data_IF_796144960069
#
_entry.id   IF_796144960069
#
_cell.length_a   1.000
_cell.length_b   1.000
_cell.length_c   1.000
_cell.angle_alpha   90.00
_cell.angle_beta   90.00
_cell.angle_gamma   90.00
#
_symmetry.space_group_name_H-M   'P 1'
#
loop_
_entity.id
_entity.type
_entity.pdbx_description
1 polymer ?
#
# COMPACT_ATOMS: atom_id res chain seq x y z
N UNK A 1 -17.68 -0.96 23.08
CA UNK A 1 -17.02 -0.68 22.33
C UNK A 1 -17.57 -0.02 20.94
N UNK A 2 -17.11 0.74 20.66
CA UNK A 2 -17.87 1.87 19.66
C UNK A 2 -18.23 0.86 18.31
N UNK A 3 -19.37 0.82 18.12
CA UNK A 3 -20.37 0.03 17.25
C UNK A 3 -20.60 0.73 15.36
N UNK A 4 -19.63 1.72 15.94
CA UNK A 4 -19.88 2.90 14.57
C UNK A 4 -19.16 2.45 13.37
N UNK A 5 -18.78 1.45 13.20
CA UNK A 5 -18.04 1.21 12.35
C UNK A 5 -18.26 -0.38 10.90
N UNK A 6 -18.95 -0.10 9.73
CA UNK A 6 -19.37 -0.88 8.99
C UNK A 6 -18.31 -2.16 8.48
N UNK A 7 -17.93 -3.19 9.57
CA UNK A 7 -17.12 -4.08 9.02
C UNK A 7 -17.88 -5.33 8.03
N UNK A 8 -17.87 -5.17 6.45
CA UNK A 8 -18.08 -6.30 5.54
C UNK A 8 -16.78 -7.10 5.52
N UNK A 9 -17.40 -8.46 4.85
CA UNK A 9 -16.75 -9.54 4.41
C UNK A 9 -16.97 -10.19 3.60
N UNK A 10 -15.95 -10.63 2.56
CA UNK A 10 -15.83 -11.71 1.50
C UNK A 10 -15.69 -13.01 1.88
N UNK A 11 -16.42 -13.84 1.37
CA UNK A 11 -15.85 -15.31 1.75
C UNK A 11 -15.50 -16.01 0.46
N UNK A 12 -14.20 -16.41 0.44
CA UNK A 12 -13.52 -16.94 -0.57
C UNK A 12 -13.34 -18.51 -0.40
N UNK A 13 -14.49 -18.82 0.53
CA UNK A 13 -14.15 -20.61 0.45
C UNK A 13 -15.82 -20.65 -0.59
N UNK A 14 -16.81 -19.93 -0.18
CA UNK A 14 -17.86 -19.92 -1.17
C UNK A 14 -17.67 -19.50 -3.18
N UNK A 15 -16.30 -19.12 -3.25
CA UNK A 15 -16.27 -18.66 -4.53
C UNK A 15 -16.60 -17.21 -4.63
N UNK A 16 -16.59 -16.77 -3.60
CA UNK A 16 -16.91 -14.82 -3.66
C UNK A 16 -15.99 -14.30 -3.90
N UNK A 17 -15.36 -13.27 -4.35
CA UNK A 17 -14.25 -12.56 -4.91
C UNK A 17 -14.57 -11.10 -4.92
N UNK A 18 -15.79 -10.53 -5.23
CA UNK A 18 -16.21 -9.39 -5.17
C UNK A 18 -17.91 -9.16 -4.79
N UNK A 19 -17.99 -8.55 -3.46
CA UNK A 19 -19.41 -8.65 -2.89
C UNK A 19 -19.80 -7.15 -3.39
N UNK A 20 -20.69 -6.65 -4.18
CA UNK A 20 -21.69 -5.87 -4.54
C UNK A 20 -20.65 -4.80 -5.02
N UNK A 21 -19.56 -5.40 -6.14
CA UNK A 21 -18.66 -4.49 -6.97
C UNK A 21 -17.41 -4.18 -6.35
N UNK A 22 -17.46 -3.50 -4.89
CA UNK A 22 -17.36 -2.44 -4.67
C UNK A 22 -16.36 -3.35 -3.04
N UNK A 23 -16.79 -4.44 -2.78
CA UNK A 23 -16.27 -5.17 -1.22
C UNK A 23 -15.40 -6.27 -1.99
N UNK A 24 -13.86 -6.16 -2.02
CA UNK A 24 -13.16 -6.91 -2.45
C UNK A 24 -11.60 -6.60 -1.32
N UNK A 25 -10.85 -7.72 -0.92
CA UNK A 25 -9.63 -7.91 -0.73
C UNK A 25 -8.33 -7.57 -1.98
N UNK A 26 -8.53 -7.48 -2.89
CA UNK A 26 -7.61 -7.64 -4.18
C UNK A 26 -6.96 -6.31 -3.96
N UNK A 27 -7.45 -4.87 -3.48
CA UNK A 27 -6.64 -3.62 -3.95
C UNK A 27 -5.40 -3.63 -2.67
N UNK A 28 -5.63 -4.37 -0.75
CA UNK A 28 -4.84 -4.92 -0.21
C UNK A 28 -4.16 -5.87 -0.55
N UNK A 29 -3.87 -6.29 -1.37
CA UNK A 29 -3.15 -7.81 -1.48
C UNK A 29 -2.33 -7.44 -2.63
N UNK A 30 -3.05 -6.33 -3.66
CA UNK A 30 -2.06 -5.91 -4.96
C UNK A 30 -1.00 -5.46 -4.28
N UNK A 31 -1.40 -3.95 -3.03
CA UNK A 31 -0.36 -3.19 -2.22
C UNK A 31 0.64 -3.98 -1.67
N UNK A 32 0.17 -5.48 -1.04
CA UNK A 32 1.22 -6.15 -0.26
C UNK A 32 2.22 -6.95 -1.27
N UNK A 33 1.63 -7.50 -2.56
CA UNK A 33 2.39 -8.21 -3.75
C UNK A 33 3.25 -6.70 -4.09
N UNK A 34 3.03 -5.62 -4.11
CA UNK A 34 3.85 -4.63 -4.65
C UNK A 34 5.28 -4.20 -3.70
N UNK A 35 4.94 -4.05 -2.21
CA UNK A 35 6.50 -3.94 -0.87
C UNK A 35 6.94 -5.15 -1.12
N UNK A 36 6.09 -6.91 -1.37
CA UNK A 36 7.31 -8.07 -1.22
C UNK A 36 8.17 -7.28 -2.59
N UNK A 37 7.64 -7.53 -3.80
CA UNK A 37 8.22 -7.29 -4.81
C UNK A 37 9.94 -6.03 -4.65
N UNK A 38 9.48 -5.08 -4.10
CA UNK A 38 10.30 -3.94 -3.49
C UNK A 38 11.26 -4.60 -2.56
N UNK A 39 11.10 -5.01 -1.58
CA UNK A 39 11.78 -5.80 -0.80
C UNK A 39 13.29 -6.52 -1.47
N UNK A 40 12.24 -7.72 -2.52
CA UNK A 40 13.54 -8.84 -3.02
C UNK A 40 14.14 -8.24 -4.17
N UNK A 41 13.68 -7.13 -4.89
CA UNK A 41 14.27 -6.36 -5.72
C UNK A 41 15.29 -5.34 -5.15
N UNK A 42 15.22 -3.94 -4.35
CA UNK A 42 15.85 -3.29 -4.20
C UNK A 42 16.58 -3.24 -2.90
N UNK A 43 15.74 -4.42 -1.58
CA UNK A 43 16.30 -4.27 -0.54
C UNK A 43 16.05 -5.85 0.42
N UNK A 44 17.66 -6.37 0.04
CA UNK A 44 17.51 -7.74 -0.22
C UNK A 44 17.94 -7.82 1.79
N UNK A 45 18.11 -7.20 2.73
CA UNK A 45 17.68 -7.56 4.07
C UNK A 45 17.00 -5.70 4.68
N UNK A 46 15.87 -6.38 5.74
CA UNK A 46 15.18 -5.53 6.32
C UNK A 46 15.25 -5.73 7.69
N UNK A 47 15.94 -4.64 8.61
CA UNK A 47 16.04 -4.48 9.88
C UNK A 47 14.07 -4.67 10.48
N UNK A 48 14.13 -5.10 11.32
CA UNK A 48 12.22 -4.74 11.83
C UNK A 48 12.39 -3.36 11.87
N UNK A 49 13.17 -3.14 12.98
CA UNK A 49 13.59 -1.95 13.47
C UNK A 49 13.34 -0.26 12.42
N UNK A 50 13.31 -0.70 10.91
CA UNK A 50 13.33 0.37 10.07
C UNK A 50 12.01 -0.03 9.11
N UNK A 51 11.32 -1.14 9.43
CA UNK A 51 10.12 -1.36 9.01
C UNK A 51 9.43 0.31 8.24
N UNK A 52 9.30 1.01 9.17
CA UNK A 52 7.91 1.81 9.10
C UNK A 52 8.56 3.06 7.78
N UNK A 53 10.29 3.23 7.66
CA UNK A 53 10.58 4.05 6.42
C UNK A 53 10.47 3.29 5.54
N UNK A 54 10.33 2.16 5.32
CA UNK A 54 10.44 1.32 3.78
C UNK A 54 8.86 1.24 3.49
N UNK A 55 7.88 1.27 4.77
CA UNK A 55 6.19 1.28 4.02
C UNK A 55 6.40 2.97 3.79
N UNK A 56 6.70 4.11 4.54
CA UNK A 56 6.63 5.26 4.13
C UNK A 56 7.09 5.77 2.80
N UNK A 57 8.32 5.29 2.13
CA UNK A 57 8.95 4.84 1.06
C UNK A 57 8.24 4.58 -0.08
N UNK A 58 7.89 3.47 0.08
CA UNK A 58 6.77 2.63 -0.86
C UNK A 58 5.21 3.10 -1.10
N UNK A 59 4.71 3.64 -0.27
CA UNK A 59 3.37 5.02 -0.38
C UNK A 59 3.70 6.21 -0.89
N UNK A 60 4.74 6.88 -0.96
CA UNK A 60 5.55 7.73 -1.65
C UNK A 60 5.75 7.40 -2.74
N UNK A 61 6.41 6.37 -3.32
CA UNK A 61 6.89 5.89 -4.64
C UNK A 61 5.40 5.61 -5.17
N UNK A 62 4.30 4.90 -4.82
CA UNK A 62 2.85 4.21 -5.30
C UNK A 62 2.06 5.57 -5.41
N UNK A 63 2.00 6.46 -4.76
CA UNK A 63 1.40 7.89 -4.76
C UNK A 63 2.18 8.82 -5.82
N UNK A 64 3.21 8.62 -6.27
CA UNK A 64 4.20 9.77 -7.46
C UNK A 64 4.35 8.84 -8.18
N UNK A 65 3.49 7.78 -8.59
CA UNK A 65 3.70 7.55 -9.99
C UNK A 65 3.23 8.28 -10.95
N UNK A 66 2.60 8.68 -11.13
CA UNK A 66 1.93 9.27 -11.75
C UNK A 66 2.30 10.82 -11.90
N UNK A 67 3.41 11.27 -11.38
CA UNK A 67 3.70 12.79 -11.42
C UNK A 67 5.12 12.92 -12.18
N UNK A 68 5.21 13.60 -13.05
CA UNK A 68 6.47 13.97 -13.89
C UNK A 68 7.77 13.84 -12.86
N UNK A 69 8.93 13.29 -13.66
CA UNK A 69 10.03 13.25 -13.28
C UNK A 69 10.55 14.68 -12.44
N UNK A 70 10.37 16.14 -12.32
CA UNK A 70 10.48 17.11 -12.40
C UNK A 70 9.71 17.56 -11.06
N UNK A 71 8.41 17.09 -10.94
CA UNK A 71 7.45 17.17 -9.76
C UNK A 71 7.88 16.52 -8.72
N UNK A 72 8.71 15.01 -8.65
CA UNK A 72 8.75 14.25 -7.91
C UNK A 72 10.05 14.92 -7.35
N UNK A 73 11.08 15.09 -7.72
CA UNK A 73 12.29 16.10 -7.69
C UNK A 73 11.87 16.95 -6.64
N UNK A 74 10.82 17.81 -6.77
CA UNK A 74 10.62 19.54 -6.23
C UNK A 74 9.23 18.86 -4.98
N UNK A 75 8.65 17.55 -4.95
CA UNK A 75 8.23 17.23 -3.73
C UNK A 75 9.12 16.58 -2.83
N UNK A 76 9.92 16.11 -3.13
CA UNK A 76 11.11 15.74 -2.49
C UNK A 76 11.70 17.10 -1.54
N UNK A 77 11.63 18.03 -2.00
CA UNK A 77 12.50 19.06 -1.63
C UNK A 77 11.47 19.67 0.16
N UNK A 78 9.80 19.60 -0.18
CA UNK A 78 9.50 19.88 0.40
C UNK A 78 9.50 20.09 1.45
N UNK A 79 9.81 20.73 2.78
CA UNK A 79 9.41 20.09 4.61
C UNK A 79 8.28 19.27 4.66
N UNK A 80 8.00 18.20 5.02
CA UNK A 80 7.36 18.07 5.37
C UNK A 80 6.57 18.55 6.43
N UNK A 81 5.33 18.59 6.43
CA UNK A 81 4.51 19.18 8.17
C UNK A 81 4.81 18.58 8.80
#
# INVERSE_FOLDING_TARGET
MNDDYIHLRVNHIAGEYVRHFLIHTNGVEGVWALFKRQIVGTHHYLSPKHIGRYLSEMTWRFNARAMEEGERVAHCRSPRP
#
